data_IF_061575606760
#
_entry.id   IF_061575606760
#
_cell.length_a   1.000
_cell.length_b   1.000
_cell.length_c   1.000
_cell.angle_alpha   90.00
_cell.angle_beta   90.00
_cell.angle_gamma   90.00
#
_symmetry.space_group_name_H-M   'P 1'
#
loop_
_entity.id
_entity.type
_entity.pdbx_description
1 polymer ?
#
# COMPACT_ATOMS: atom_id res chain seq x y z
N UNK A 1 25.67 -2.47 14.49
CA UNK A 1 25.56 -1.51 15.79
C UNK A 1 25.23 0.11 15.20
N UNK A 2 23.91 0.89 15.74
CA UNK A 2 23.41 2.38 15.30
C UNK A 2 24.60 3.12 15.71
N UNK A 3 25.75 2.91 16.59
CA UNK A 3 27.15 3.33 16.53
C UNK A 3 27.87 3.60 14.95
N UNK A 4 27.32 3.02 13.61
CA UNK A 4 28.02 2.89 12.78
C UNK A 4 26.77 3.17 11.33
N UNK A 5 26.37 3.91 11.52
CA UNK A 5 25.67 3.94 10.70
C UNK A 5 25.57 5.71 10.55
N UNK A 6 25.51 6.54 9.38
CA UNK A 6 25.65 7.49 8.56
C UNK A 6 24.67 8.42 9.35
N UNK A 7 23.32 7.93 9.29
CA UNK A 7 22.33 9.08 9.80
C UNK A 7 22.26 9.23 10.97
N UNK A 8 21.38 10.20 11.97
CA UNK A 8 21.20 9.89 13.52
C UNK A 8 20.32 8.68 13.70
N UNK A 9 20.97 8.04 14.91
CA UNK A 9 20.70 7.03 16.35
C UNK A 9 19.16 6.70 16.11
N UNK A 10 18.42 5.77 15.08
CA UNK A 10 17.30 5.28 14.96
C UNK A 10 17.07 4.56 16.56
N UNK A 11 16.34 5.09 17.15
CA UNK A 11 16.19 4.47 18.68
C UNK A 11 15.57 2.97 18.77
N UNK A 12 14.43 3.36 17.37
CA UNK A 12 13.95 1.97 17.20
C UNK A 12 14.85 0.98 17.56
N UNK A 13 15.98 1.16 16.98
CA UNK A 13 16.86 -0.20 16.96
C UNK A 13 17.32 -0.63 18.41
N UNK A 14 16.86 0.09 19.59
CA UNK A 14 17.21 -0.10 20.88
C UNK A 14 15.91 -0.91 21.46
N UNK A 15 14.85 -1.41 20.53
CA UNK A 15 13.65 -2.13 21.31
C UNK A 15 13.47 -3.41 21.61
N UNK A 16 15.00 -4.17 20.88
CA UNK A 16 15.29 -5.27 21.41
C UNK A 16 16.15 -5.21 23.04
N UNK A 17 16.49 -4.28 23.45
CA UNK A 17 17.18 -3.95 24.68
C UNK A 17 16.04 -3.61 26.01
N UNK A 18 14.33 -3.17 25.72
CA UNK A 18 13.24 -3.48 26.47
C UNK A 18 13.31 -3.81 27.40
N UNK A 19 13.41 -5.26 27.22
CA UNK A 19 13.09 -6.17 28.30
C UNK A 19 13.89 -6.32 29.25
N UNK A 20 15.69 -6.16 28.89
CA UNK A 20 16.64 -5.84 29.98
C UNK A 20 16.13 -4.81 30.93
N UNK A 21 15.59 -3.43 30.64
CA UNK A 21 15.84 -2.27 30.66
C UNK A 21 14.84 -2.49 32.42
N UNK A 22 13.59 -3.01 31.58
CA UNK A 22 12.33 -3.25 32.74
C UNK A 22 13.08 -4.54 33.64
N UNK A 23 13.97 -5.70 33.19
CA UNK A 23 14.27 -6.51 33.95
C UNK A 23 15.10 -6.06 35.00
N UNK A 24 15.86 -5.00 34.88
CA UNK A 24 16.79 -4.41 35.77
C UNK A 24 15.92 -3.62 36.61
N UNK A 25 15.21 -2.60 36.20
CA UNK A 25 14.30 -1.83 36.87
C UNK A 25 13.64 -3.30 37.72
N UNK A 26 13.08 -3.86 37.26
CA UNK A 26 12.23 -4.69 38.26
C UNK A 26 13.09 -5.33 39.69
N UNK A 27 14.07 -6.16 39.09
CA UNK A 27 14.99 -6.23 39.97
C UNK A 27 15.51 -5.49 41.34
N UNK A 28 15.51 -4.54 40.56
CA UNK A 28 16.06 -3.29 42.16
C UNK A 28 15.00 -2.79 42.82
N UNK A 29 13.89 -3.21 42.35
CA UNK A 29 12.33 -2.91 42.95
C UNK A 29 12.47 -3.63 43.80
N UNK A 30 12.61 -5.22 43.60
CA UNK A 30 12.13 -6.35 44.13
C UNK A 30 13.21 -6.59 45.76
N UNK A 31 14.65 -5.92 45.38
CA UNK A 31 15.67 -5.73 46.10
C UNK A 31 15.67 -4.99 47.30
N UNK A 32 15.01 -3.41 47.05
CA UNK A 32 14.79 -2.05 47.43
C UNK A 32 13.58 -3.24 48.51
N UNK A 33 12.82 -3.64 47.85
CA UNK A 33 11.59 -3.98 49.07
C UNK A 33 11.70 -5.09 49.61
N UNK A 34 12.59 -6.16 49.37
CA UNK A 34 13.38 -7.38 50.30
C UNK A 34 13.93 -6.97 51.76
N UNK A 35 14.80 -5.43 51.27
CA UNK A 35 15.39 -4.69 51.78
C UNK A 35 14.61 -4.32 53.31
N UNK A 36 13.63 -3.69 52.67
CA UNK A 36 12.83 -2.22 53.57
C UNK A 36 11.81 -3.39 54.66
N UNK A 37 11.48 -4.88 54.10
CA UNK A 37 10.64 -5.37 54.67
C UNK A 37 11.66 -6.40 55.91
N UNK A 38 12.88 -6.28 55.68
CA UNK A 38 14.19 -6.56 56.39
C UNK A 38 14.30 -5.83 57.61
N UNK A 39 13.77 -4.14 57.72
CA UNK A 39 14.16 -3.49 58.36
C UNK A 39 13.22 -2.46 59.06
N UNK A 40 11.84 -2.83 58.53
CA UNK A 40 10.66 -1.79 58.69
C UNK A 40 9.82 -2.63 59.82
N UNK A 41 9.71 -2.44 60.71
CA UNK A 41 7.84 -3.14 61.10
C UNK A 41 6.36 -3.22 60.63
N UNK A 42 6.37 -3.92 61.45
CA UNK A 42 4.91 -4.66 60.91
C UNK A 42 3.78 -3.31 60.70
N UNK A 43 3.83 -2.42 61.77
CA UNK A 43 2.84 -1.44 61.13
C UNK A 43 3.91 -0.06 60.28
N UNK A 44 4.90 -0.40 60.27
CA UNK A 44 5.45 0.80 59.02
C UNK A 44 5.12 0.05 57.60
N UNK A 45 5.40 -1.38 57.31
CA UNK A 45 4.81 -2.24 56.31
C UNK A 45 3.14 -2.13 55.81
N UNK A 46 2.72 -1.90 57.42
CA UNK A 46 1.22 -1.65 56.68
C UNK A 46 0.50 -0.66 55.85
N UNK A 47 1.57 0.50 56.04
CA UNK A 47 1.46 1.60 55.45
C UNK A 47 2.35 1.67 54.30
N UNK A 48 3.59 1.39 54.17
CA UNK A 48 4.11 1.46 52.70
C UNK A 48 3.57 0.60 52.02
N UNK A 49 3.37 -0.58 52.01
CA UNK A 49 2.78 -1.65 50.77
C UNK A 49 1.80 -1.19 50.34
N UNK A 50 0.33 -0.79 51.08
CA UNK A 50 -0.54 0.44 50.21
C UNK A 50 -0.44 1.72 49.28
N UNK A 51 0.35 2.41 49.86
CA UNK A 51 1.26 2.93 49.49
C UNK A 51 1.81 3.20 48.16
N UNK A 52 2.46 2.36 48.06
CA UNK A 52 3.65 1.56 46.59
C UNK A 52 2.47 0.69 45.89
N UNK A 53 1.55 0.02 46.15
CA UNK A 53 0.45 -0.34 45.01
C UNK A 53 -0.36 1.12 44.66
N UNK A 54 -0.60 2.06 45.34
CA UNK A 54 -1.36 3.23 44.43
C UNK A 54 -0.39 4.00 44.13
N UNK A 55 0.96 3.78 44.30
CA UNK A 55 1.81 4.53 43.09
C UNK A 55 1.82 3.98 41.73
N UNK A 56 1.84 2.14 42.04
CA UNK A 56 1.77 1.82 40.80
C UNK A 56 0.23 1.59 39.98
N UNK A 57 -0.19 1.41 40.59
CA UNK A 57 -2.01 1.82 40.39
C UNK A 57 -2.06 3.45 39.71
N UNK A 58 -1.84 3.91 40.46
CA UNK A 58 -1.75 5.66 39.42
C UNK A 58 -0.52 5.63 38.44
N UNK A 59 0.14 5.25 38.45
CA UNK A 59 0.99 4.88 36.94
C UNK A 59 0.67 4.14 36.16
N UNK A 60 -0.10 3.02 36.37
CA UNK A 60 -0.72 2.32 35.31
C UNK A 60 -1.92 2.82 34.99
N UNK A 61 -3.06 3.74 35.87
CA UNK A 61 -4.02 4.25 35.37
C UNK A 61 -3.61 5.25 34.27
N UNK A 62 -2.44 6.24 35.14
CA UNK A 62 -2.17 7.14 33.96
C UNK A 62 -1.33 7.09 32.84
N UNK A 63 -1.07 5.94 32.77
CA UNK A 63 -0.40 5.52 31.54
C UNK A 63 -1.23 4.97 30.37
N UNK A 64 -2.42 4.19 30.70
CA UNK A 64 -3.60 4.22 30.07
C UNK A 64 -4.17 5.28 29.50
N UNK A 65 -4.40 6.36 30.55
CA UNK A 65 -4.91 7.67 29.96
C UNK A 65 -3.91 8.29 28.96
N UNK A 66 -3.09 8.21 29.54
CA UNK A 66 -1.95 8.98 28.24
C UNK A 66 -1.57 8.21 27.49
N UNK A 67 -2.13 7.05 27.36
CA UNK A 67 -1.62 6.18 25.78
C UNK A 67 -2.80 6.52 25.26
N UNK A 68 -4.30 6.46 25.54
CA UNK A 68 -5.39 6.61 24.96
C UNK A 68 -5.07 8.17 24.37
N UNK A 69 -4.78 9.27 24.97
CA UNK A 69 -4.75 10.73 24.79
C UNK A 69 -3.42 10.27 23.33
N UNK A 70 -2.62 9.90 23.94
CA UNK A 70 -1.36 9.71 22.91
C UNK A 70 -2.10 8.74 21.49
N UNK A 71 -2.41 7.82 21.55
CA UNK A 71 -3.13 6.95 19.92
C UNK A 71 -3.74 8.25 19.75
N UNK A 72 -4.82 9.03 20.37
CA UNK A 72 -6.17 9.93 19.15
C UNK A 72 -5.10 10.99 18.88
N UNK A 73 -4.27 11.04 19.05
CA UNK A 73 -3.33 12.49 18.53
C UNK A 73 -2.99 12.44 17.17
N UNK A 74 -3.56 13.31 16.35
CA UNK A 74 -3.12 13.46 14.42
C UNK A 74 -2.01 12.62 13.99
N UNK A 75 -0.68 13.45 15.01
CA UNK A 75 0.30 13.47 14.29
C UNK A 75 1.04 11.86 14.68
N UNK A 76 0.18 10.95 15.60
CA UNK A 76 0.63 9.90 16.27
C UNK A 76 0.22 8.89 15.37
N UNK A 77 -0.90 8.59 14.96
CA UNK A 77 -2.27 8.54 13.84
C UNK A 77 -1.38 8.59 12.29
N UNK A 78 -0.83 9.82 12.16
CA UNK A 78 -0.42 9.48 10.83
C UNK A 78 1.01 9.37 10.82
N UNK A 79 2.10 9.46 12.03
CA UNK A 79 3.44 8.73 11.91
C UNK A 79 3.45 7.19 12.05
N UNK A 80 2.41 7.13 12.69
CA UNK A 80 2.34 5.22 12.79
C UNK A 80 1.57 4.83 11.71
N UNK A 81 0.91 5.26 10.58
CA UNK A 81 -0.25 4.52 9.64
C UNK A 81 -1.38 4.06 9.83
N UNK A 82 -2.27 5.00 11.21
CA UNK A 82 -3.17 3.90 11.94
C UNK A 82 -4.64 3.63 10.80
N UNK A 83 -4.47 4.17 9.70
CA UNK A 83 -5.33 4.27 8.90
C UNK A 83 -5.25 2.64 8.33
N UNK A 84 -4.78 1.60 8.33
CA UNK A 84 -4.35 0.39 7.54
C UNK A 84 -5.24 -0.14 9.14
N UNK A 85 -5.12 0.04 9.87
CA UNK A 85 -5.71 -0.74 11.10
C UNK A 85 -7.04 -0.19 11.18
N UNK A 86 -7.73 0.93 10.68
CA UNK A 86 -9.04 1.67 10.41
C UNK A 86 -9.65 0.57 9.08
N UNK A 87 -8.68 0.67 8.00
CA UNK A 87 -9.48 0.09 7.62
C UNK A 87 -9.83 -1.21 7.34
N UNK A 88 -8.87 -2.11 7.98
CA UNK A 88 -9.21 -3.64 8.28
C UNK A 88 -10.17 -3.40 9.58
N UNK A 89 -10.61 -2.70 10.49
CA UNK A 89 -11.72 -2.58 11.31
C UNK A 89 -13.02 -2.31 10.88
N UNK A 90 -12.96 -1.38 9.93
CA UNK A 90 -14.28 -1.03 9.01
C UNK A 90 -14.48 -2.27 7.80
N UNK A 91 -13.37 -2.81 7.64
CA UNK A 91 -13.63 -3.81 6.56
C UNK A 91 -14.11 -5.21 7.03
N UNK A 92 -13.40 -5.41 8.10
CA UNK A 92 -14.12 -6.65 9.11
C UNK A 92 -15.57 -6.21 9.76
N UNK A 93 -15.72 -4.69 10.44
CA UNK A 93 -17.16 -4.73 10.59
C UNK A 93 -18.15 -4.91 9.60
N UNK A 94 -17.73 -4.59 8.45
CA UNK A 94 -18.57 -4.94 7.64
C UNK A 94 -18.68 -6.26 6.48
N UNK A 95 -17.90 -7.13 6.79
CA UNK A 95 -17.38 -8.56 5.73
C UNK A 95 -18.70 -9.52 6.26
N UNK A 96 -19.58 -9.13 6.95
CA UNK A 96 -20.72 -10.63 6.52
C UNK A 96 -21.58 -10.17 5.91
N UNK A 97 -21.94 -8.47 5.58
CA UNK A 97 -22.80 -8.34 4.21
C UNK A 97 -22.24 -8.42 2.91
N UNK A 98 -20.99 -8.64 2.97
CA UNK A 98 -19.54 -8.70 1.98
C UNK A 98 -18.62 -9.65 1.88
N UNK A 99 -18.92 -10.90 2.24
CA UNK A 99 -18.04 -12.10 2.76
C UNK A 99 -17.15 -12.58 1.34
N UNK A 100 -17.47 -11.66 0.17
CA UNK A 100 -15.87 -12.08 -1.03
C UNK A 100 -15.60 -10.82 -1.70
N UNK A 101 -16.08 -9.74 -1.21
CA UNK A 101 -15.24 -8.25 -1.49
C UNK A 101 -14.04 -8.64 -1.23
N UNK A 102 -13.39 -8.04 -2.64
CA UNK A 102 -11.89 -7.89 -2.63
C UNK A 102 -11.25 -6.84 -2.18
N UNK A 103 -10.72 -6.27 -1.31
CA UNK A 103 -10.09 -5.05 -1.47
C UNK A 103 -8.95 -3.99 -2.26
N UNK A 104 -9.64 -3.26 -2.17
CA UNK A 104 -8.75 -2.54 -3.55
C UNK A 104 -8.33 -1.29 -2.73
N UNK A 105 -6.79 -1.20 -2.48
CA UNK A 105 -6.01 -0.22 -1.06
C UNK A 105 -5.32 0.50 -2.04
N UNK A 106 -5.16 1.90 -1.81
CA UNK A 106 -4.62 3.00 -2.14
C UNK A 106 -3.47 3.32 -1.60
N UNK A 107 -2.23 3.71 -1.76
CA UNK A 107 -1.30 4.35 -1.22
C UNK A 107 -0.76 4.81 -2.09
N UNK A 108 0.50 6.17 -1.30
CA UNK A 108 1.29 7.00 -1.57
C UNK A 108 2.69 5.84 -2.39
N UNK A 109 2.97 4.74 -1.63
CA UNK A 109 3.84 3.75 -1.99
C UNK A 109 4.06 2.37 -1.11
N UNK A 110 3.56 1.39 -2.09
CA UNK A 110 3.20 0.11 -1.35
C UNK A 110 4.59 -0.59 -0.71
N UNK A 111 4.35 -1.36 0.32
CA UNK A 111 5.25 -2.19 0.74
C UNK A 111 5.03 -3.56 1.03
N UNK A 112 5.55 -4.48 1.13
CA UNK A 112 5.02 -6.19 1.35
C UNK A 112 4.90 -6.70 3.06
N UNK A 113 5.52 -5.00 3.82
CA UNK A 113 5.22 -5.06 4.88
C UNK A 113 4.25 -4.66 5.25
N UNK A 114 3.06 -4.05 4.57
CA UNK A 114 1.91 -3.13 4.70
C UNK A 114 1.18 -4.22 4.37
N UNK A 115 1.11 -4.88 3.70
CA UNK A 115 0.03 -5.84 3.35
C UNK A 115 0.54 -6.63 4.64
N UNK A 116 1.57 -7.30 5.15
CA UNK A 116 1.42 -8.13 6.75
C UNK A 116 0.79 -7.69 7.35
N UNK A 117 1.34 -6.03 7.71
CA UNK A 117 0.42 -5.54 8.79
C UNK A 117 -1.50 -5.75 8.60
N UNK A 118 -1.62 -5.02 7.61
CA UNK A 118 -2.77 -5.59 7.07
C UNK A 118 -3.80 -6.95 7.63
N UNK A 119 -2.63 -8.12 7.21
CA UNK A 119 -3.08 -9.40 7.76
C UNK A 119 -3.30 -9.76 8.88
N UNK A 120 -2.18 -8.98 9.64
CA UNK A 120 -2.09 -9.05 11.33
C UNK A 120 -3.73 -8.24 12.10
N UNK A 121 -3.69 -7.08 11.23
CA UNK A 121 -4.97 -6.63 12.34
C UNK A 121 -6.71 -7.02 11.71
N UNK A 122 -6.32 -7.60 10.42
CA UNK A 122 -7.70 -8.68 9.94
C UNK A 122 -7.76 -10.24 10.36
N UNK A 123 -6.16 -10.49 11.20
CA UNK A 123 -6.23 -11.91 11.53
C UNK A 123 -6.24 -13.16 11.20
N UNK A 124 -6.51 -12.82 9.52
CA UNK A 124 -6.24 -13.74 8.11
C UNK A 124 -5.78 -12.59 7.14
N UNK A 125 -4.80 -13.77 5.91
CA UNK A 125 -4.93 -12.68 4.72
C UNK A 125 -5.87 -12.80 4.05
N UNK A 126 -6.67 -11.12 3.89
CA UNK A 126 -7.81 -11.17 3.18
C UNK A 126 -7.06 -10.81 1.11
N UNK A 127 -8.37 -10.97 0.73
CA UNK A 127 -7.75 -10.81 -0.85
C UNK A 127 -7.99 -9.21 -0.65
N UNK A 128 -6.36 -8.86 -1.42
CA UNK A 128 -5.97 -7.44 -1.22
C UNK A 128 -5.12 -7.40 -2.31
N UNK A 129 -5.80 -6.06 -2.66
CA UNK A 129 -4.95 -5.46 -4.36
C UNK A 129 -4.52 -3.99 -3.91
N UNK A 130 -3.50 -3.77 -4.22
CA UNK A 130 -2.80 -2.52 -3.65
C UNK A 130 -2.42 -1.58 -4.87
N UNK A 131 -2.73 -0.54 -4.86
CA UNK A 131 -2.53 0.37 -6.18
C UNK A 131 -1.76 1.41 -5.15
N UNK A 132 -0.57 2.16 -5.86
CA UNK A 132 0.55 2.85 -5.49
C UNK A 132 0.82 4.58 -6.44
N UNK A 133 1.39 5.26 -6.05
CA UNK A 133 1.95 6.84 -6.70
C UNK A 133 0.35 7.27 -7.56
N UNK A 134 -0.94 7.22 -7.13
CA UNK A 134 -2.12 7.63 -7.89
C UNK A 134 -2.70 7.22 -9.05
N UNK A 135 -1.20 6.52 -9.84
CA UNK A 135 -1.10 6.09 -11.07
C UNK A 135 -2.07 4.86 -11.74
N UNK A 136 -2.59 4.24 -11.04
CA UNK A 136 -3.40 2.71 -11.18
C UNK A 136 -4.72 2.77 -10.38
N UNK A 137 -5.44 1.81 -10.86
CA UNK A 137 -6.59 1.56 -10.49
C UNK A 137 -7.07 -0.20 -10.99
N UNK A 138 -7.11 -0.70 -9.64
CA UNK A 138 -7.29 -2.04 -10.24
C UNK A 138 -8.90 -2.86 -9.97
N UNK A 139 -9.48 -3.59 -11.12
CA UNK A 139 -11.26 -3.53 -10.84
C UNK A 139 -10.87 -5.36 -10.67
N UNK A 140 -10.80 -6.24 -9.34
CA UNK A 140 -10.73 -7.39 -9.09
C UNK A 140 -11.49 -8.22 -10.05
N UNK A 141 -11.40 -9.45 -9.84
CA UNK A 141 -11.79 -10.64 -10.92
C UNK A 141 -13.47 -10.81 -10.24
N UNK A 142 -13.33 -10.55 -8.62
CA UNK A 142 -14.71 -10.66 -7.96
C UNK A 142 -15.29 -9.50 -7.54
N UNK A 143 -16.26 -9.28 -7.09
CA UNK A 143 -16.90 -7.78 -6.32
C UNK A 143 -15.58 -7.09 -5.31
N UNK A 144 -15.36 -5.48 -5.44
CA UNK A 144 -14.43 -5.08 -4.48
C UNK A 144 -14.75 -3.90 -4.65
N UNK A 145 -14.50 -3.64 -3.05
CA UNK A 145 -14.22 -1.45 -3.35
C UNK A 145 -13.07 -1.33 -3.17
N UNK A 146 -12.98 0.09 -3.50
CA UNK A 146 -12.28 1.04 -3.48
C UNK A 146 -11.57 1.37 -1.93
N UNK A 147 -10.83 1.39 -0.98
CA UNK A 147 -10.39 2.21 0.15
C UNK A 147 -9.50 2.88 -0.41
N UNK A 148 -9.60 4.16 -0.22
CA UNK A 148 -8.99 5.64 -0.70
C UNK A 148 -8.69 6.65 1.18
N UNK A 149 -7.36 5.81 1.37
CA UNK A 149 -6.43 7.26 2.51
C UNK A 149 -6.97 8.62 1.34
N UNK A 150 -6.95 9.71 2.64
CA UNK A 150 -7.08 11.52 1.92
C UNK A 150 -5.31 11.83 1.90
N UNK A 151 -4.47 11.23 2.09
CA UNK A 151 -3.25 11.26 1.58
C UNK A 151 -2.93 10.44 0.25
N UNK A 152 -3.73 9.53 -0.09
CA UNK A 152 -3.29 8.72 -1.13
C UNK A 152 -4.35 8.83 -2.38
N UNK A 153 -4.85 10.15 -2.69
CA UNK A 153 -6.52 10.26 -3.80
C UNK A 153 -5.87 9.83 -5.05
N UNK A 154 -6.40 8.95 -5.77
CA UNK A 154 -5.87 8.79 -7.19
C UNK A 154 -5.45 9.58 -8.20
N UNK A 155 -5.03 9.59 -9.19
CA UNK A 155 -5.00 10.49 -9.95
C UNK A 155 -6.27 10.97 -10.66
N UNK A 156 -6.82 12.47 -10.88
CA UNK A 156 -8.09 12.96 -11.91
C UNK A 156 -8.68 12.01 -12.92
N UNK A 157 -8.22 11.77 -13.81
CA UNK A 157 -8.84 11.09 -14.88
C UNK A 157 -8.86 9.39 -14.15
N UNK A 158 -8.47 8.73 -13.28
CA UNK A 158 -8.31 7.17 -12.89
C UNK A 158 -9.77 7.51 -12.13
N UNK A 159 -9.75 8.93 -11.35
CA UNK A 159 -10.85 8.99 -10.16
C UNK A 159 -12.28 9.29 -10.73
N UNK A 160 -12.24 9.95 -12.44
CA UNK A 160 -13.13 10.27 -13.35
C UNK A 160 -13.82 8.52 -13.90
N UNK A 161 -13.09 7.65 -13.82
CA UNK A 161 -13.83 6.50 -13.63
C UNK A 161 -14.21 5.22 -13.11
N UNK A 162 -14.41 5.99 -11.85
CA UNK A 162 -15.04 5.31 -10.71
C UNK A 162 -16.05 6.35 -10.19
N UNK A 163 -17.26 5.80 -9.62
CA UNK A 163 -17.98 6.37 -9.25
C UNK A 163 -17.84 7.70 -8.26
N UNK A 164 -18.74 8.51 -8.33
CA UNK A 164 -18.03 10.39 -7.71
C UNK A 164 -18.45 10.67 -6.01
N UNK A 165 -19.58 9.67 -5.61
CA UNK A 165 -19.80 10.00 -4.79
C UNK A 165 -19.55 8.22 -3.36
N UNK A 166 -18.40 8.86 -2.49
CA UNK A 166 -17.95 7.49 -1.66
C UNK A 166 -19.43 7.13 -0.36
N UNK A 167 -19.47 5.57 -0.66
CA UNK A 167 -20.45 4.81 0.11
C UNK A 167 -20.02 4.65 1.54
N UNK A 168 -18.59 5.34 2.05
CA UNK A 168 -18.35 5.69 2.88
C UNK A 168 -17.06 6.54 3.33
N UNK A 169 -17.30 7.43 4.23
CA UNK A 169 -15.72 8.00 4.56
C UNK A 169 -16.01 8.02 6.08
N UNK A 170 -14.78 8.12 6.42
CA UNK A 170 -14.31 7.98 7.67
C UNK A 170 -14.02 9.30 8.70
N UNK A 171 -14.66 9.90 9.95
CA UNK A 171 -14.56 11.16 10.49
C UNK A 171 -13.02 10.94 11.27
N UNK A 172 -12.60 10.02 10.74
CA UNK A 172 -10.95 10.02 11.52
C UNK A 172 -9.99 10.63 10.83
N UNK A 173 -8.83 10.91 11.68
CA UNK A 173 -7.89 11.55 10.95
C UNK A 173 -6.55 10.55 11.15
N UNK A 174 -6.02 10.44 10.21
CA UNK A 174 -6.13 10.79 8.95
C UNK A 174 -7.45 9.91 8.21
N UNK A 175 -8.25 10.06 7.38
CA UNK A 175 -9.81 9.90 6.74
C UNK A 175 -9.54 9.06 5.62
N UNK A 176 -10.16 8.18 5.40
CA UNK A 176 -10.27 7.43 3.99
C UNK A 176 -11.76 7.14 3.41
N UNK A 177 -12.16 7.17 2.46
CA UNK A 177 -13.24 6.58 1.83
C UNK A 177 -12.73 5.72 0.95
N UNK A 178 -14.18 4.60 1.01
CA UNK A 178 -14.96 3.70 0.53
C UNK A 178 -15.74 3.90 -0.93
N UNK A 179 -15.34 3.68 -1.71
CA UNK A 179 -15.72 3.65 -3.40
C UNK A 179 -16.25 2.20 -3.81
N UNK A 180 -17.54 2.62 -4.60
CA UNK A 180 -17.69 0.96 -5.76
C UNK A 180 -17.11 1.23 -6.78
N UNK A 181 -16.56 0.14 -7.13
CA UNK A 181 -15.92 -0.40 -8.30
C UNK A 181 -16.86 -0.50 -9.49
N UNK A 182 -16.77 0.39 -10.41
CA UNK A 182 -17.61 -0.29 -11.49
C UNK A 182 -17.07 -1.51 -12.09
N UNK A 183 -18.57 -2.47 -12.59
CA UNK A 183 -18.04 -4.01 -13.30
C UNK A 183 -17.41 -3.67 -14.28
N UNK A 184 -17.43 -2.32 -15.52
CA UNK A 184 -16.97 -1.77 -16.19
C UNK A 184 -16.54 -0.54 -16.70
N UNK A 185 -15.69 -0.52 -17.15
CA UNK A 185 -14.89 0.62 -17.50
C UNK A 185 -15.25 1.64 -18.95
N UNK A 186 -15.51 2.65 -18.85
CA UNK A 186 -16.02 3.76 -20.22
C UNK A 186 -14.42 3.77 -21.02
N UNK A 187 -13.52 2.86 -21.17
CA UNK A 187 -12.35 2.68 -22.16
C UNK A 187 -12.76 2.10 -23.22
N UNK A 188 -12.49 2.48 -24.56
CA UNK A 188 -12.60 1.55 -25.56
C UNK A 188 -11.87 0.58 -25.54
N UNK A 189 -12.52 -0.55 -26.33
CA UNK A 189 -11.49 -1.47 -25.77
C UNK A 189 -11.26 -2.26 -27.89
N UNK A 190 -10.26 -2.57 -27.76
CA UNK A 190 -9.06 -3.28 -28.89
C UNK A 190 -9.50 -4.45 -29.04
N UNK A 191 -9.14 -5.52 -29.61
CA UNK A 191 -8.86 -6.84 -29.96
C UNK A 191 -7.41 -7.13 -28.81
N UNK A 192 -8.05 -7.91 -27.88
CA UNK A 192 -6.87 -8.51 -26.85
C UNK A 192 -5.09 -8.72 -27.29
N UNK A 193 -4.66 -7.93 -26.67
CA UNK A 193 -3.19 -8.31 -27.08
C UNK A 193 -2.48 -8.63 -26.29
N UNK A 194 -2.15 -9.95 -26.37
CA UNK A 194 -1.78 -11.14 -25.19
C UNK A 194 0.09 -10.73 -25.34
N UNK A 195 0.43 -10.72 -23.72
CA UNK A 195 2.00 -10.58 -23.57
C UNK A 195 2.48 -11.77 -22.64
N UNK A 196 3.47 -12.77 -22.71
CA UNK A 196 3.43 -13.41 -21.87
C UNK A 196 5.14 -13.32 -21.49
N UNK A 197 5.39 -13.79 -19.79
CA UNK A 197 6.41 -14.15 -19.36
C UNK A 197 7.47 -15.24 -19.97
N UNK A 198 8.01 -15.23 -19.82
CA UNK A 198 9.10 -16.44 -20.25
C UNK A 198 8.93 -17.69 -19.18
N UNK A 199 9.03 -17.11 -18.10
CA UNK A 199 8.82 -17.75 -16.62
C UNK A 199 7.94 -17.99 -16.48
N UNK A 200 6.46 -17.71 -17.18
CA UNK A 200 5.39 -17.92 -16.82
C UNK A 200 4.75 -16.41 -16.18
N UNK A 201 3.14 -16.14 -16.24
CA UNK A 201 2.40 -14.84 -16.26
C UNK A 201 2.31 -14.78 -17.47
N UNK A 202 0.71 -13.90 -17.59
CA UNK A 202 0.48 -13.53 -18.53
C UNK A 202 -1.05 -12.57 -18.58
N UNK A 203 -0.80 -11.52 -19.75
CA UNK A 203 -1.47 -10.52 -19.48
C UNK A 203 -2.35 -9.69 -20.76
N UNK A 204 -3.20 -8.79 -21.11
CA UNK A 204 -3.79 -8.88 -22.08
C UNK A 204 -3.94 -7.20 -22.43
N UNK A 205 -3.66 -6.60 -23.25
CA UNK A 205 -3.86 -5.21 -23.07
C UNK A 205 -5.01 -5.41 -24.13
N UNK A 206 -6.20 -4.71 -23.13
CA UNK A 206 -7.97 -4.39 -23.79
C UNK A 206 -7.86 -3.07 -24.37
N UNK A 207 -7.32 -2.53 -23.82
CA UNK A 207 -7.71 -1.03 -24.39
C UNK A 207 -6.92 -0.07 -24.37
N UNK A 208 -6.85 1.41 -24.59
CA UNK A 208 -6.13 2.42 -24.41
C UNK A 208 -6.45 3.19 -24.84
N UNK A 209 -6.74 4.76 -24.24
CA UNK A 209 -7.14 6.23 -24.25
C UNK A 209 -6.06 7.28 -23.80
N UNK A 210 -6.06 8.09 -24.93
CA UNK A 210 -4.96 8.98 -24.65
C UNK A 210 -5.53 10.63 -24.31
N UNK A 211 -4.87 11.45 -23.53
CA UNK A 211 -5.68 12.40 -22.65
C UNK A 211 -4.61 13.68 -22.60
N UNK A 212 -4.64 14.01 -23.23
CA UNK A 212 -4.25 16.40 -23.43
C UNK A 212 -4.42 16.72 -22.29
N UNK A 213 -2.77 16.88 -21.48
CA UNK A 213 -2.90 17.68 -20.34
C UNK A 213 -1.63 19.10 -20.95
N UNK A 214 -1.39 19.99 -19.94
CA UNK A 214 -0.81 21.23 -20.37
C UNK A 214 0.58 20.78 -20.09
N UNK A 215 1.10 20.46 -21.08
CA UNK A 215 2.83 20.19 -21.41
C UNK A 215 3.22 18.49 -21.36
N UNK A 216 1.63 17.63 -20.64
CA UNK A 216 2.00 16.36 -20.85
C UNK A 216 1.29 15.69 -21.33
N UNK A 217 1.15 14.38 -22.03
CA UNK A 217 0.59 13.31 -22.41
C UNK A 217 0.53 12.33 -21.81
N UNK A 218 -0.43 12.17 -21.23
CA UNK A 218 -1.55 11.02 -20.79
C UNK A 218 -1.77 9.77 -21.66
N UNK A 219 -1.48 8.73 -21.13
CA UNK A 219 -1.67 7.62 -21.73
C UNK A 219 -2.49 6.42 -20.61
N UNK A 220 -3.40 6.27 -20.55
CA UNK A 220 -4.38 5.19 -20.04
C UNK A 220 -4.27 4.00 -20.56
N UNK A 221 -3.59 2.56 -19.89
CA UNK A 221 -3.82 1.70 -21.07
C UNK A 221 -4.73 1.18 -19.66
N UNK A 222 -5.34 0.13 -20.45
CA UNK A 222 -6.26 -0.84 -19.64
C UNK A 222 -5.82 -2.58 -20.38
N UNK A 223 -5.79 -3.14 -19.14
CA UNK A 223 -5.30 -5.01 -19.21
C UNK A 223 -6.05 -5.52 -18.22
N UNK A 224 -6.06 -6.88 -18.67
CA UNK A 224 -6.19 -8.06 -17.73
C UNK A 224 -5.25 -8.88 -17.37
N UNK A 225 -5.13 -9.34 -16.25
CA UNK A 225 -4.25 -10.52 -15.74
C UNK A 225 -4.90 -11.84 -16.14
N UNK A 226 -4.16 -12.79 -16.95
CA UNK A 226 -5.12 -13.70 -17.40
C UNK A 226 -4.11 -15.17 -16.45
N UNK A 227 -2.76 -14.65 -16.46
CA UNK A 227 -2.06 -15.54 -14.98
C UNK A 227 -0.91 -14.53 -14.19
N UNK A 228 -1.08 -14.69 -13.19
CA UNK A 228 -0.14 -14.11 -12.03
C UNK A 228 0.77 -13.81 -12.74
N UNK A 229 1.26 -12.51 -12.63
CA UNK A 229 2.77 -11.62 -13.08
C UNK A 229 3.85 -12.27 -12.06
N UNK A 230 5.17 -12.02 -12.41
CA UNK A 230 6.33 -11.90 -11.47
C UNK A 230 5.98 -10.64 -10.27
N UNK A 231 6.39 -10.81 -9.59
CA UNK A 231 6.43 -9.79 -8.28
C UNK A 231 7.00 -8.68 -8.42
N UNK A 232 8.15 -8.72 -9.04
CA UNK A 232 8.72 -7.47 -9.64
C UNK A 232 8.30 -6.57 -10.80
N UNK A 233 7.58 -7.35 -12.04
CA UNK A 233 6.96 -6.50 -13.05
C UNK A 233 6.73 -5.28 -12.82
N UNK A 234 7.04 -4.63 -14.11
CA UNK A 234 6.78 -3.15 -14.03
C UNK A 234 6.45 -3.01 -15.45
N UNK A 235 6.00 -1.91 -16.22
CA UNK A 235 5.48 -1.61 -17.35
C UNK A 235 6.49 -0.54 -17.90
N UNK A 236 7.27 -0.54 -19.14
CA UNK A 236 7.71 0.52 -19.88
C UNK A 236 6.78 1.05 -20.90
N UNK A 237 6.88 1.94 -21.23
CA UNK A 237 6.15 2.95 -22.61
C UNK A 237 7.80 3.77 -23.19
N UNK A 238 7.98 3.53 -24.28
CA UNK A 238 9.17 4.57 -24.99
C UNK A 238 8.16 4.92 -26.06
N UNK A 239 8.73 7.05 -26.21
CA UNK A 239 8.14 7.32 -27.27
C UNK A 239 9.89 7.09 -28.12
N UNK A 240 9.42 6.81 -29.66
CA UNK A 240 10.47 6.59 -30.41
C UNK A 240 10.68 7.50 -31.41
N UNK A 241 11.75 7.76 -32.06
CA UNK A 241 11.99 8.56 -32.97
C UNK A 241 11.73 7.90 -34.85
N UNK A 242 12.16 8.48 -35.69
CA UNK A 242 12.61 7.41 -36.99
C UNK A 242 13.24 6.63 -36.86
N UNK A 243 14.24 7.21 -36.14
CA UNK A 243 15.53 6.65 -36.22
C UNK A 243 15.71 5.16 -35.07
N UNK A 244 14.57 5.04 -34.07
CA UNK A 244 13.84 4.49 -33.15
C UNK A 244 14.83 5.05 -31.77
N UNK A 245 15.43 6.23 -31.76
CA UNK A 245 15.69 6.51 -30.16
C UNK A 245 14.45 7.10 -29.26
N UNK A 246 15.21 6.92 -28.38
CA UNK A 246 14.45 6.83 -26.99
C UNK A 246 14.18 8.51 -27.19
N UNK A 247 13.28 8.90 -27.21
CA UNK A 247 13.08 10.46 -26.92
C UNK A 247 12.54 10.71 -25.56
N UNK A 248 11.41 10.40 -25.35
CA UNK A 248 11.18 10.48 -23.49
C UNK A 248 10.68 8.41 -23.45
N UNK A 249 10.76 8.61 -22.16
CA UNK A 249 10.02 7.13 -21.62
C UNK A 249 9.48 7.25 -20.19
N UNK A 250 8.23 6.20 -19.97
CA UNK A 250 7.68 6.08 -18.41
C UNK A 250 8.14 4.61 -18.44
N UNK A 251 8.41 4.36 -16.79
CA UNK A 251 8.77 3.01 -16.15
C UNK A 251 7.96 2.86 -14.73
N UNK A 252 7.22 1.96 -14.58
CA UNK A 252 6.47 1.62 -14.03
C UNK A 252 5.29 0.91 -13.80
N UNK A 253 4.45 0.32 -12.46
CA UNK A 253 3.22 -0.50 -12.55
C UNK A 253 3.27 -0.04 -10.92
N UNK A 254 1.74 0.88 -11.03
CA UNK A 254 1.39 1.44 -9.44
C UNK A 254 0.24 0.29 -9.22
N UNK A 255 -0.13 -0.40 -10.10
CA UNK A 255 -0.74 -2.05 -9.19
C UNK A 255 0.16 -2.67 -9.20
N UNK A 256 -0.03 -3.25 -8.00
CA UNK A 256 1.35 -3.91 -7.15
C UNK A 256 1.22 -5.57 -7.92
N UNK A 257 2.31 -5.81 -8.48
CA UNK A 257 2.27 -6.93 -9.37
C UNK A 257 2.20 -8.05 -8.71
N UNK A 258 2.76 -8.12 -7.17
CA UNK A 258 2.47 -9.16 -6.01
C UNK A 258 1.08 -9.72 -5.98
N UNK A 259 0.48 -8.51 -5.99
CA UNK A 259 -1.30 -8.94 -5.35
C UNK A 259 -2.35 -9.06 -6.27
N UNK A 260 -1.63 -8.91 -7.74
CA UNK A 260 -2.07 -9.13 -8.99
C UNK A 260 -2.63 -10.89 -8.69
N UNK A 261 -4.50 -11.22 -9.56
CA UNK A 261 -4.77 -12.39 -9.37
C UNK A 261 -4.97 -12.29 -10.91
N UNK A 262 -5.31 -13.86 -11.58
CA UNK A 262 -6.29 -14.27 -13.01
C UNK A 262 -7.44 -13.28 -12.35
N UNK A 263 -7.73 -12.95 -13.58
CA UNK A 263 -9.03 -12.29 -14.19
C UNK A 263 -9.36 -10.40 -13.59
N UNK A 264 -7.83 -10.49 -12.80
CA UNK A 264 -8.00 -8.92 -12.21
C UNK A 264 -8.04 -8.24 -13.89
N UNK A 265 -8.69 -6.73 -13.54
CA UNK A 265 -8.52 -5.81 -14.65
C UNK A 265 -7.98 -4.33 -13.96
N UNK A 266 -7.09 -3.91 -14.78
CA UNK A 266 -6.28 -2.76 -14.07
C UNK A 266 -6.15 -2.11 -15.22
N UNK A 267 -6.11 -0.67 -14.83
CA UNK A 267 -5.90 0.60 -15.57
C UNK A 267 -4.68 1.47 -14.99
N UNK A 268 -3.66 1.68 -15.98
CA UNK A 268 -1.64 2.11 -15.51
C UNK A 268 -2.54 3.22 -16.21
N UNK A 269 -1.72 4.54 -15.53
CA UNK A 269 -1.47 5.79 -16.46
C UNK A 269 -0.22 6.31 -16.58
N UNK A 270 0.44 6.44 -17.65
CA UNK A 270 1.27 6.52 -18.20
C UNK A 270 1.45 7.85 -18.58
N UNK A 271 2.61 8.65 -18.08
CA UNK A 271 2.80 10.02 -18.71
C UNK A 271 3.88 10.24 -19.52
N UNK A 272 4.10 11.37 -20.33
CA UNK A 272 5.03 11.42 -21.14
C UNK A 272 5.50 13.03 -21.50
N UNK A 273 6.35 13.65 -21.89
CA UNK A 273 6.29 15.21 -22.04
C UNK A 273 4.98 15.20 -23.10
N UNK A 274 4.54 16.35 -23.47
CA UNK A 274 3.63 16.58 -24.71
C UNK A 274 4.55 17.31 -25.40
N UNK A 275 4.20 17.24 -26.82
CA UNK A 275 4.78 17.94 -28.03
C UNK A 275 6.03 17.16 -28.67
N UNK A 276 6.01 15.58 -28.42
CA UNK A 276 7.15 15.18 -28.79
C UNK A 276 7.12 14.68 -30.18
N UNK A 277 7.89 14.93 -31.06
CA UNK A 277 7.83 14.43 -32.64
C UNK A 277 7.71 12.71 -32.85
N UNK A 278 7.54 12.04 -32.08
CA UNK A 278 7.55 10.58 -31.66
C UNK A 278 6.85 10.25 -33.12
N UNK A 279 7.74 9.48 -33.45
CA UNK A 279 7.02 8.41 -34.81
C UNK A 279 5.85 7.08 -34.43
N UNK A 280 6.57 6.70 -32.55
CA UNK A 280 6.14 5.54 -32.39
C UNK A 280 6.42 5.20 -30.87
N UNK A 281 5.24 4.82 -30.40
CA UNK A 281 4.97 4.53 -29.05
C UNK A 281 5.10 3.14 -28.78
N UNK A 282 5.81 2.41 -28.21
CA UNK A 282 5.81 1.00 -27.91
C UNK A 282 6.21 0.75 -26.23
N UNK A 283 5.10 0.21 -25.91
CA UNK A 283 4.28 0.04 -24.87
C UNK A 283 4.66 -1.84 -24.21
N UNK A 284 5.32 -2.05 -23.40
CA UNK A 284 5.21 -3.71 -22.58
C UNK A 284 5.48 -3.52 -21.05
N UNK A 285 6.07 -5.27 -21.05
CA UNK A 285 6.37 -5.28 -19.58
C UNK A 285 7.56 -5.81 -19.53
N UNK A 286 8.01 -6.11 -18.00
CA UNK A 286 9.51 -6.69 -17.82
C UNK A 286 9.73 -6.64 -16.75
N UNK A 287 10.70 -7.54 -16.03
CA UNK A 287 10.89 -7.57 -14.49
C UNK A 287 12.10 -6.93 -14.01
N UNK A 288 11.95 -6.56 -13.02
CA UNK A 288 12.59 -5.25 -12.82
C UNK A 288 14.17 -5.90 -12.77
N UNK A 289 14.24 -6.52 -11.65
CA UNK A 289 15.65 -7.41 -11.10
C UNK A 289 16.54 -8.21 -12.13
N UNK A 290 15.52 -8.75 -13.12
CA UNK A 290 15.98 -9.73 -14.25
C UNK A 290 16.25 -8.92 -16.02
N UNK A 291 15.53 -7.57 -16.12
CA UNK A 291 15.34 -7.06 -17.56
C UNK A 291 14.78 -7.84 -18.39
N UNK A 292 14.42 -8.85 -18.06
CA UNK A 292 13.60 -9.85 -18.91
C UNK A 292 12.29 -9.43 -19.61
N UNK A 293 12.04 -8.96 -20.55
CA UNK A 293 11.20 -8.85 -21.23
C UNK A 293 9.59 -9.72 -21.43
N UNK A 294 8.91 -9.43 -21.32
CA UNK A 294 7.08 -10.18 -21.50
C UNK A 294 7.31 -10.53 -23.42
N UNK A 295 6.69 -11.15 -24.09
CA UNK A 295 6.93 -11.76 -25.34
C UNK A 295 5.36 -11.45 -25.80
N UNK A 296 5.22 -11.22 -27.23
CA UNK A 296 3.82 -10.56 -27.38
C UNK A 296 3.53 -12.15 -27.65
N UNK A 297 2.49 -12.55 -27.75
CA UNK A 297 1.62 -14.04 -28.26
C UNK A 297 1.52 -14.16 -29.28
N UNK A 298 1.79 -14.88 -30.14
CA UNK A 298 2.00 -14.97 -31.84
C UNK A 298 2.60 -14.10 -32.93
N UNK A 299 3.35 -12.94 -31.96
CA UNK A 299 4.36 -11.98 -32.61
C UNK A 299 5.89 -12.60 -31.77
N UNK A 300 7.25 -12.12 -32.53
CA UNK A 300 8.24 -12.27 -32.08
C UNK A 300 8.92 -10.59 -31.69
N UNK A 301 7.54 -9.94 -30.98
CA UNK A 301 8.04 -8.58 -30.81
C UNK A 301 7.74 -8.90 -28.67
N UNK A 302 8.49 -7.62 -28.03
CA UNK A 302 8.43 -7.53 -26.81
C UNK A 302 7.76 -6.23 -26.13
N UNK A 303 7.54 -5.82 -27.21
CA UNK A 303 6.38 -4.71 -26.94
C UNK A 303 5.27 -4.51 -27.54
N UNK A 304 3.91 -3.79 -27.33
CA UNK A 304 2.70 -3.19 -28.36
C UNK A 304 3.59 -1.82 -29.02
N UNK A 305 3.46 -2.12 -29.99
CA UNK A 305 3.26 -0.23 -30.71
C UNK A 305 1.35 0.32 -30.85
N UNK A 306 1.77 1.18 -30.11
CA UNK A 306 0.60 1.36 -29.79
C UNK A 306 0.45 2.91 -31.47
N UNK A 307 -0.96 3.20 -31.82
CA UNK A 307 -1.29 3.97 -32.71
C UNK A 307 -1.67 4.98 -32.05
N UNK A 308 -1.17 6.12 -32.55
CA UNK A 308 -1.62 7.56 -32.05
C UNK A 308 -2.48 8.25 -33.53
N UNK A 309 -3.85 8.38 -32.85
CA UNK A 309 -4.66 8.71 -33.67
C UNK A 309 -4.18 10.15 -33.98
#
# INVERSE_FOLDING_TARGET
>A
PSALAPDAPSLVRLIGLLPLVYLLVALGVVSAGRFLAARLGQRQTVLIVPAAVLVVVLTAWRTVDSGRIWLAAPEVREKYQSIWLDIAQYWRANWHDMPNETLVIADSWYEPVKADSLRLDVGFAPPARWVQNHRALVLPAAEGLFYVPEFAPPHPLLFELIAAEPLYRSDAYPSFAVYALPAELPIELIEPLEMAHPSGGRVSLLGYQFEAAEGELHLLTYWRVEQPVPWDTSTFLHALDAEGQVMAQYDGLDAAASTLQAGDRFVQLHTLPAGLEATKLALGMYTRESGVRFQQVGASLDFIELETE
#
